data_IF_339436632154
#
_entry.id   IF_339436632154
#
_cell.length_a   1.000
_cell.length_b   1.000
_cell.length_c   1.000
_cell.angle_alpha   90.00
_cell.angle_beta   90.00
_cell.angle_gamma   90.00
#
_symmetry.space_group_name_H-M   'P 1'
#
loop_
_entity.id
_entity.type
_entity.pdbx_description
1 polymer ?
#
# COMPACT_ATOMS: atom_id res chain seq x y z
N UNK A 1 -19.02 2.77 -12.78
CA UNK A 1 -17.81 2.07 -11.77
C UNK A 1 -18.60 0.56 -11.50
N UNK A 2 -17.77 -0.18 -12.58
CA UNK A 2 -18.44 -2.11 -12.33
C UNK A 2 -17.55 -2.04 -11.11
N UNK A 3 -18.14 -3.05 -10.19
CA UNK A 3 -17.43 -3.43 -9.18
C UNK A 3 -16.02 -4.78 -9.92
N UNK A 4 -15.93 -5.13 -10.93
CA UNK A 4 -14.70 -5.45 -11.15
C UNK A 4 -13.65 -4.97 -11.53
N UNK A 5 -13.85 -3.26 -12.21
CA UNK A 5 -12.91 -2.65 -11.99
C UNK A 5 -12.30 -2.26 -10.01
N UNK A 6 -12.87 -2.11 -9.46
CA UNK A 6 -12.42 -1.59 -8.21
C UNK A 6 -11.41 -2.95 -7.69
N UNK A 7 -12.30 -4.06 -7.69
CA UNK A 7 -11.02 -5.33 -7.60
C UNK A 7 -9.71 -5.31 -7.71
N UNK A 8 -10.09 -4.96 -9.33
CA UNK A 8 -8.41 -5.04 -9.73
C UNK A 8 -7.65 -3.61 -9.35
N UNK A 9 -7.95 -2.60 -9.24
CA UNK A 9 -7.31 -1.61 -8.22
C UNK A 9 -7.00 -2.23 -6.96
N UNK A 10 -7.66 -2.86 -6.37
CA UNK A 10 -7.45 -3.43 -5.11
C UNK A 10 -6.25 -4.10 -5.08
N UNK A 11 -6.40 -5.06 -6.14
CA UNK A 11 -5.53 -6.13 -6.60
C UNK A 11 -4.15 -5.77 -6.42
N UNK A 12 -3.71 -4.78 -7.57
CA UNK A 12 -2.50 -3.86 -7.50
C UNK A 12 -2.03 -3.46 -6.23
N UNK A 13 -2.64 -2.46 -5.43
CA UNK A 13 -2.04 -1.99 -4.49
C UNK A 13 -1.82 -3.06 -2.97
N UNK A 14 -2.59 -3.81 -2.85
CA UNK A 14 -1.83 -5.38 -2.38
C UNK A 14 -0.93 -6.09 -2.84
N UNK A 15 -0.42 -6.39 -4.24
CA UNK A 15 0.75 -7.10 -4.83
C UNK A 15 1.56 -5.79 -4.21
N UNK A 16 1.57 -4.52 -4.42
CA UNK A 16 2.71 -3.31 -4.07
C UNK A 16 2.90 -2.93 -2.59
N UNK A 17 1.64 -3.63 -1.75
CA UNK A 17 1.84 -3.27 -0.03
C UNK A 17 2.51 -4.64 0.04
N UNK A 18 2.82 -5.89 -0.44
CA UNK A 18 2.81 -7.15 -0.53
C UNK A 18 4.49 -6.90 -0.65
N UNK A 19 4.95 -6.93 -1.94
CA UNK A 19 6.62 -6.53 -2.40
C UNK A 19 7.43 -6.15 -1.51
N UNK A 20 6.83 -5.06 -0.82
CA UNK A 20 7.24 -3.76 0.36
C UNK A 20 7.63 -4.07 1.19
N UNK A 21 6.41 -4.65 1.93
CA UNK A 21 6.36 -5.28 3.48
C UNK A 21 7.38 -6.34 3.57
N UNK A 22 7.19 -7.30 2.09
CA UNK A 22 8.30 -8.32 2.23
C UNK A 22 9.54 -8.43 2.20
N UNK A 23 9.94 -7.64 1.23
CA UNK A 23 11.42 -6.87 1.04
C UNK A 23 12.10 -6.29 2.24
N UNK A 24 10.82 -5.51 3.40
CA UNK A 24 11.67 -5.04 4.15
C UNK A 24 11.31 -5.59 5.78
N UNK A 25 10.54 -6.66 5.63
CA UNK A 25 10.45 -7.46 7.07
C UNK A 25 11.13 -9.15 6.70
N UNK A 26 11.19 -9.33 5.78
CA UNK A 26 11.72 -11.04 5.51
C UNK A 26 13.21 -10.58 5.24
N UNK A 27 14.32 -11.20 6.56
CA UNK A 27 15.50 -11.22 6.07
C UNK A 27 15.69 -12.42 5.80
N UNK A 28 15.26 -13.67 6.45
CA UNK A 28 15.45 -15.43 6.13
C UNK A 28 14.18 -15.73 5.58
N UNK A 29 14.07 -15.72 4.19
CA UNK A 29 12.48 -16.46 3.57
C UNK A 29 12.75 -17.83 4.27
N UNK A 30 11.83 -18.31 4.82
CA UNK A 30 11.87 -19.89 5.01
C UNK A 30 9.96 -20.07 4.81
N UNK A 31 9.96 -21.37 4.98
CA UNK A 31 8.16 -21.59 4.96
C UNK A 31 7.10 -20.97 5.81
N UNK A 32 7.48 -20.76 6.61
CA UNK A 32 6.68 -19.90 7.91
C UNK A 32 7.59 -18.67 8.92
N UNK A 33 6.30 -17.68 9.12
CA UNK A 33 7.17 -16.29 9.29
C UNK A 33 7.64 -16.55 10.95
N UNK A 34 8.38 -16.30 11.41
CA UNK A 34 8.90 -16.00 13.03
C UNK A 34 7.73 -15.24 13.73
N UNK A 35 7.98 -14.83 14.84
CA UNK A 35 7.02 -13.70 15.91
C UNK A 35 7.49 -12.61 15.07
N UNK A 36 8.58 -11.36 14.76
CA UNK A 36 9.04 -10.59 14.74
C UNK A 36 8.89 -10.44 13.11
N UNK A 37 8.83 -11.34 12.40
CA UNK A 37 8.29 -10.83 11.04
C UNK A 37 7.32 -10.65 11.00
N UNK A 38 6.38 -11.58 11.66
CA UNK A 38 4.27 -11.46 11.86
C UNK A 38 4.53 -9.82 12.62
N UNK A 39 5.39 -9.60 13.20
CA UNK A 39 4.89 -8.31 13.93
C UNK A 39 5.85 -7.42 13.08
N UNK A 40 6.56 -7.06 12.12
CA UNK A 40 6.85 -6.40 11.11
C UNK A 40 5.68 -5.97 10.49
N UNK A 41 5.84 -7.39 9.51
CA UNK A 41 4.47 -7.22 8.60
C UNK A 41 3.31 -6.07 9.23
N UNK A 42 3.02 -6.65 10.19
CA UNK A 42 1.68 -5.91 10.67
C UNK A 42 1.93 -5.06 10.48
N UNK A 43 2.76 -4.16 11.74
CA UNK A 43 2.94 -2.37 11.28
C UNK A 43 3.45 -2.19 9.90
N UNK A 44 4.13 -2.69 9.19
CA UNK A 44 4.59 -2.49 8.08
C UNK A 44 3.24 -2.04 6.84
N UNK A 45 2.00 -2.56 6.72
CA UNK A 45 1.11 -3.05 6.19
C UNK A 45 0.08 -1.21 6.79
N UNK A 46 0.20 -1.56 8.21
CA UNK A 46 -0.42 -0.38 8.86
C UNK A 46 0.28 0.78 8.59
N UNK A 47 1.42 0.80 8.25
CA UNK A 47 2.21 2.45 8.25
C UNK A 47 1.94 2.30 6.18
N UNK A 48 2.36 1.79 6.16
CA UNK A 48 1.52 1.58 4.24
C UNK A 48 0.38 2.50 3.88
N UNK A 49 -0.50 2.08 4.53
CA UNK A 49 -1.82 2.49 3.98
C UNK A 49 -2.02 3.89 5.00
N UNK A 50 -1.30 3.89 5.74
CA UNK A 50 -1.34 5.56 6.52
C UNK A 50 -0.80 6.60 5.20
N UNK A 51 0.62 5.59 4.80
CA UNK A 51 1.36 6.68 4.35
C UNK A 51 0.39 6.89 2.77
N UNK A 52 0.05 5.29 1.99
CA UNK A 52 -0.84 5.52 0.91
C UNK A 52 -1.65 7.08 0.86
N UNK A 53 -3.07 6.73 2.03
CA UNK A 53 -3.97 7.49 2.43
C UNK A 53 -3.11 9.34 1.80
N UNK A 54 -2.15 9.39 3.12
CA UNK A 54 -1.75 10.58 3.08
C UNK A 54 -1.17 11.36 1.68
N UNK A 55 -0.72 10.50 1.40
CA UNK A 55 0.09 10.75 -0.56
C UNK A 55 -1.12 11.26 -1.41
N UNK A 56 -2.07 10.33 -1.34
CA UNK A 56 -3.39 9.91 -2.35
C UNK A 56 -4.36 11.28 -2.11
N UNK A 57 -4.70 11.85 -1.08
CA UNK A 57 -5.29 12.86 -0.15
C UNK A 57 -4.35 13.81 -0.97
N UNK A 58 -2.79 14.16 -0.34
CA UNK A 58 -2.17 15.75 -1.39
C UNK A 58 -1.94 15.62 -2.79
N UNK A 59 -2.09 14.43 -3.34
CA UNK A 59 -2.16 14.41 -4.88
C UNK A 59 -3.21 14.92 -5.00
N UNK A 60 -4.45 13.95 -4.76
CA UNK A 60 -5.36 14.50 -5.43
C UNK A 60 -6.51 16.35 -4.85
N UNK A 61 -5.37 16.91 -3.77
CA UNK A 61 -5.64 17.99 -3.52
C UNK A 61 -5.32 18.84 -4.71
N UNK A 62 -3.95 18.05 -5.05
CA UNK A 62 -3.21 19.33 -6.09
C UNK A 62 -3.63 19.25 -7.32
N UNK A 63 -3.81 18.05 -8.15
CA UNK A 63 -4.30 17.71 -9.38
C UNK A 63 -5.79 18.59 -9.23
N UNK A 64 -6.79 18.85 -8.68
CA UNK A 64 -7.96 19.63 -8.88
C UNK A 64 -7.54 20.89 -8.34
N UNK A 65 -6.84 21.64 -8.08
CA UNK A 65 -6.35 22.68 -8.12
C UNK A 65 -5.17 23.17 -9.60
N UNK A 66 -4.68 22.10 -10.05
CA UNK A 66 -4.23 22.68 -11.51
C UNK A 66 -5.02 22.56 -12.28
N UNK A 67 -7.02 21.49 -12.30
CA UNK A 67 -7.59 21.25 -13.19
C UNK A 67 -8.64 22.67 -13.23
N UNK A 68 -8.41 23.31 -11.86
CA UNK A 68 -9.29 24.36 -11.86
C UNK A 68 -8.82 26.07 -12.42
N UNK A 69 -7.22 25.69 -12.71
CA UNK A 69 -6.73 26.78 -13.53
C UNK A 69 -6.27 26.70 -14.98
N UNK A 70 -7.31 25.88 -15.36
CA UNK A 70 -7.50 25.60 -16.84
C UNK A 70 -8.68 26.34 -17.45
#
# INVERSE_FOLDING_TARGET
MDTGSIMEQVKVQIARMTDKCFKKCIGKPGGTLDNSEQKCIAMCMDRYMDAWNTVSRAYNSRLQKERARI
#
